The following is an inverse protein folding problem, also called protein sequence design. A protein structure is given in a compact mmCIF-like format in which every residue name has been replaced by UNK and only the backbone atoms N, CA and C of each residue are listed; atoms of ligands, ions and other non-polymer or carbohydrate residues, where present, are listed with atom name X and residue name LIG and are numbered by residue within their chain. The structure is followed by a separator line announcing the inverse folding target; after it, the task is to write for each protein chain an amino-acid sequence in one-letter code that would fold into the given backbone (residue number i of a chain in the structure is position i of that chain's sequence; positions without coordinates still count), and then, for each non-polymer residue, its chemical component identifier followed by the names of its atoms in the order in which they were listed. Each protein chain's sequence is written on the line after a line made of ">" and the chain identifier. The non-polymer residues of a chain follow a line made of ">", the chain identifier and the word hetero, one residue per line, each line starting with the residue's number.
data_IF_054112821432
#
_entry.id   IF_054112821432
#
_cell.length_a   1.000
_cell.length_b   1.000
_cell.length_c   1.000
_cell.angle_alpha   90.00
_cell.angle_beta   90.00
_cell.angle_gamma   90.00
#
_symmetry.space_group_name_H-M   'P 1'
#
loop_
_entity.id
_entity.type
_entity.pdbx_description
1 polymer ?
#
# COMPACT_ATOMS: atom_id res chain seq x y z
N UNK A 1 -19.79 0.31 25.31
CA UNK A 1 -19.28 1.17 23.65
C UNK A 1 -17.98 0.27 23.44
N UNK A 2 -17.97 -0.71 21.96
CA UNK A 2 -16.13 -1.31 21.87
C UNK A 2 -15.74 -0.02 21.14
N UNK A 3 -14.28 0.06 21.16
CA UNK A 3 -13.78 1.12 20.14
C UNK A 3 -13.82 0.66 18.95
N UNK A 4 -14.45 1.96 18.61
CA UNK A 4 -14.16 2.09 16.40
C UNK A 4 -12.51 1.62 16.09
N UNK A 5 -12.23 0.59 16.10
CA UNK A 5 -10.94 0.31 15.57
C UNK A 5 -11.12 0.31 13.72
N UNK A 6 -10.16 1.29 13.46
CA UNK A 6 -10.38 1.18 11.93
C UNK A 6 -10.43 0.32 11.36
N UNK A 7 -10.76 -0.27 10.66
CA UNK A 7 -11.19 -1.27 9.58
C UNK A 7 -9.69 -2.05 9.14
N UNK A 8 -9.46 -2.80 9.84
CA UNK A 8 -8.20 -3.62 9.53
C UNK A 8 -8.51 -4.43 8.62
N UNK A 9 -8.38 -4.25 6.94
CA UNK A 9 -8.55 -5.32 6.15
C UNK A 9 -7.46 -6.39 6.44
N UNK A 10 -8.52 -7.62 6.93
CA UNK A 10 -8.23 -8.73 7.31
C UNK A 10 -6.39 -9.07 6.23
N UNK A 11 -4.97 -9.43 6.75
CA UNK A 11 -4.11 -9.68 6.10
C UNK A 11 -4.00 -10.74 5.00
N UNK A 12 -5.68 -11.60 5.02
CA UNK A 12 -5.14 -12.66 4.99
C UNK A 12 -5.87 -13.31 3.70
N UNK A 13 -6.34 -12.13 3.13
CA UNK A 13 -6.61 -12.03 1.58
C UNK A 13 -5.34 -12.12 0.39
N UNK A 14 -4.44 -13.47 0.53
CA UNK A 14 -3.71 -13.03 -0.54
C UNK A 14 -4.21 -12.62 -1.69
N UNK A 15 -3.99 -11.00 -2.04
CA UNK A 15 -4.70 -10.86 -3.13
C UNK A 15 -3.73 -10.83 -4.35
N UNK A 16 -4.03 -11.30 -5.52
CA UNK A 16 -3.15 -10.90 -6.76
C UNK A 16 -2.94 -10.26 -6.95
N UNK A 17 -1.57 -9.69 -7.91
CA UNK A 17 -0.94 -8.61 -7.97
C UNK A 17 -1.84 -7.65 -9.05
N UNK A 18 -2.73 -6.48 -8.41
CA UNK A 18 -3.46 -5.71 -8.80
C UNK A 18 -3.35 -5.30 -9.88
N UNK A 19 -1.78 -5.48 -10.81
CA UNK A 19 -2.06 -5.51 -12.33
C UNK A 19 -2.60 -6.29 -12.94
N UNK A 20 -3.67 -5.44 -14.26
CA UNK A 20 -4.29 -6.41 -14.89
C UNK A 20 -3.27 -7.69 -15.21
N UNK A 21 -4.34 -9.11 -15.24
CA UNK A 21 -4.25 -10.37 -15.88
C UNK A 21 -2.51 -11.03 -15.61
N UNK A 22 -1.89 -10.13 -13.95
CA UNK A 22 -0.69 -10.50 -13.89
C UNK A 22 -0.57 -12.21 -12.94
N UNK A 23 -1.61 -12.44 -12.45
CA UNK A 23 -2.01 -13.84 -11.80
C UNK A 23 -0.93 -13.96 -10.35
N UNK A 24 -0.33 -13.32 -10.24
CA UNK A 24 1.24 -13.30 -9.63
C UNK A 24 0.31 -13.18 -8.36
N UNK A 25 1.11 -14.21 -6.78
CA UNK A 25 0.75 -13.08 -5.84
C UNK A 25 1.51 -11.81 -4.87
N UNK A 26 0.65 -11.28 -4.61
CA UNK A 26 1.35 -9.91 -3.96
C UNK A 26 2.14 -9.79 -2.70
N UNK A 27 3.65 -9.61 -3.15
CA UNK A 27 4.61 -9.97 -1.99
C UNK A 27 4.76 -8.33 -1.66
N UNK A 28 4.32 -7.19 -1.83
CA UNK A 28 4.00 -5.92 -2.02
C UNK A 28 2.90 -5.24 -1.58
N UNK A 29 2.80 -4.83 -0.84
CA UNK A 29 1.64 -3.47 -0.31
C UNK A 29 2.13 -2.06 -0.36
N UNK A 30 1.76 -1.30 -1.04
CA UNK A 30 2.04 0.12 -1.48
C UNK A 30 0.93 1.17 -0.84
N UNK A 31 1.48 2.23 -0.17
CA UNK A 31 0.39 2.98 0.33
C UNK A 31 0.77 4.59 -0.05
N UNK A 32 -0.19 5.37 -0.11
CA UNK A 32 0.16 6.59 -0.23
C UNK A 32 -0.20 7.51 1.15
N UNK A 33 0.27 8.08 1.84
CA UNK A 33 0.21 8.45 3.20
C UNK A 33 0.53 10.21 2.60
N UNK A 34 -0.87 10.90 3.67
CA UNK A 34 -0.75 12.30 3.45
C UNK A 34 -0.49 12.97 4.83
N UNK A 35 -0.04 14.12 5.32
CA UNK A 35 -0.06 14.93 6.64
C UNK A 35 -1.03 14.69 7.68
N UNK A 36 -2.48 14.69 6.77
CA UNK A 36 -3.77 15.02 7.58
C UNK A 36 -4.78 13.77 7.76
N UNK A 37 -4.29 12.67 7.27
CA UNK A 37 -5.25 11.21 7.20
C UNK A 37 -4.38 10.16 6.60
N UNK A 38 -4.35 9.33 7.03
CA UNK A 38 -4.28 7.55 6.20
C UNK A 38 -5.05 7.89 4.94
N UNK A 39 -5.74 8.27 4.18
CA UNK A 39 -6.54 8.34 3.53
C UNK A 39 -6.64 8.06 2.23
N UNK A 40 -7.44 7.20 1.96
CA UNK A 40 -8.13 6.16 1.48
C UNK A 40 -8.22 5.21 0.48
N UNK A 41 -9.06 4.46 0.53
CA UNK A 41 -9.02 3.42 -0.33
C UNK A 41 -8.30 2.99 -1.49
N UNK A 42 -8.47 4.24 -2.03
CA UNK A 42 -7.84 4.61 -3.32
C UNK A 42 -6.36 4.58 -3.63
N UNK A 43 -5.66 5.03 -2.58
CA UNK A 43 -3.97 5.06 -2.30
C UNK A 43 -3.32 4.02 -1.72
N UNK A 44 -4.36 2.70 -1.99
CA UNK A 44 -3.37 1.38 -1.74
C UNK A 44 -3.47 0.14 -2.54
N UNK A 45 -2.12 -0.32 -2.58
CA UNK A 45 -2.69 -1.13 -3.84
C UNK A 45 -1.53 -2.84 -3.30
N UNK A 46 -1.63 -3.33 -3.68
CA UNK A 46 -0.64 -5.12 -4.12
C UNK A 46 -0.60 -5.42 -4.84
N UNK A 47 0.95 -5.29 -4.90
CA UNK A 47 1.81 -5.64 -6.61
C UNK A 47 2.57 -7.10 -6.10
N UNK A 48 3.21 -7.56 -7.44
CA UNK A 48 4.37 -8.66 -7.06
C UNK A 48 5.41 -8.03 -7.19
N UNK A 49 6.54 -7.99 -7.44
CA UNK A 49 8.32 -7.54 -7.41
C UNK A 49 8.40 -7.03 -8.47
N UNK A 50 7.71 -7.72 -9.62
CA UNK A 50 7.96 -7.41 -11.09
C UNK A 50 7.35 -6.02 -11.17
N UNK A 51 6.10 -5.78 -10.98
CA UNK A 51 5.12 -4.72 -11.36
C UNK A 51 5.32 -3.29 -10.24
N UNK A 52 6.14 -3.52 -8.90
CA UNK A 52 6.29 -2.72 -7.88
C UNK A 52 6.42 -1.33 -8.80
N UNK A 53 7.57 -1.17 -9.27
CA UNK A 53 7.95 -0.11 -10.19
C UNK A 53 7.18 0.89 -10.59
N UNK A 54 6.28 0.03 -11.18
CA UNK A 54 4.76 0.62 -12.26
C UNK A 54 3.44 1.23 -11.25
N UNK A 55 3.71 0.51 -10.10
CA UNK A 55 2.24 0.62 -8.97
C UNK A 55 2.78 1.84 -8.08
N UNK A 56 4.02 1.71 -7.55
CA UNK A 56 4.73 2.79 -7.31
C UNK A 56 4.91 4.62 -8.24
N UNK A 57 5.24 4.10 -9.47
CA UNK A 57 4.84 5.16 -10.28
C UNK A 57 3.62 5.82 -10.48
N UNK A 58 2.50 5.03 -10.60
CA UNK A 58 1.14 5.34 -11.17
C UNK A 58 0.57 5.94 -9.44
N UNK A 59 1.13 5.75 -7.99
CA UNK A 59 0.84 6.27 -7.42
C UNK A 59 1.45 7.10 -6.96
N UNK A 60 2.58 7.35 -7.26
CA UNK A 60 3.49 8.75 -7.16
C UNK A 60 2.70 9.73 -8.00
N UNK A 61 2.22 9.98 -9.42
CA UNK A 61 1.63 10.33 -10.41
C UNK A 61 0.32 10.74 -9.82
N UNK A 62 -0.35 9.80 -8.95
CA UNK A 62 -1.63 10.05 -8.41
C UNK A 62 -1.25 11.36 -7.03
N UNK A 63 -0.78 11.22 -6.71
CA UNK A 63 -0.34 11.96 -5.19
C UNK A 63 0.21 13.31 -5.92
N UNK A 64 0.98 13.11 -6.94
CA UNK A 64 0.97 14.76 -7.27
C UNK A 64 0.37 15.87 -7.93
N UNK A 65 -1.17 14.94 -8.28
CA UNK A 65 -2.25 15.72 -9.01
C UNK A 65 -3.04 15.71 -7.76
N UNK A 66 -2.80 15.57 -6.25
CA UNK A 66 -3.69 15.72 -4.91
C UNK A 66 -3.47 17.18 -4.20
N UNK A 67 -4.44 18.16 -4.12
CA UNK A 67 -4.39 19.22 -3.38
C UNK A 67 -3.56 19.81 -2.53
N UNK A 68 -2.75 20.14 -2.90
CA UNK A 68 -1.24 20.89 -1.98
C UNK A 68 -1.33 20.47 -0.57
N UNK A 69 -0.49 18.95 -0.87
CA UNK A 69 -0.76 18.34 0.82
C UNK A 69 0.80 17.28 0.40
N UNK A 70 1.76 17.78 1.66
CA UNK A 70 2.47 16.70 1.52
C UNK A 70 2.15 15.28 1.57
N UNK A 71 2.76 14.80 0.22
CA UNK A 71 2.19 12.89 0.33
C UNK A 71 3.68 12.06 0.16
N UNK A 72 3.53 10.65 0.97
CA UNK A 72 4.98 9.88 1.19
C UNK A 72 4.36 8.64 0.34
N UNK A 73 5.07 7.77 -0.57
CA UNK A 73 4.80 7.00 -1.26
C UNK A 73 5.23 5.82 -0.44
N UNK A 74 4.66 4.52 0.39
CA UNK A 74 5.05 3.99 1.21
C UNK A 74 5.23 2.13 0.42
N UNK A 75 6.28 1.89 0.74
CA UNK A 75 5.75 0.60 0.49
C UNK A 75 6.35 -0.49 1.56
N UNK A 76 5.18 -1.69 1.60
CA UNK A 76 5.32 -2.89 2.60
C UNK A 76 5.63 -3.72 2.47
N UNK A 77 6.65 -4.86 2.66
CA UNK A 77 7.11 -5.97 2.39
C UNK A 77 6.39 -7.28 3.20
N UNK A 78 5.54 -7.74 2.93
CA UNK A 78 4.23 -9.12 3.20
C UNK A 78 5.28 -10.16 2.98
N UNK A 79 5.38 -10.88 4.54
CA UNK A 79 5.69 -12.59 4.62
C UNK A 79 4.56 -13.11 3.62
N UNK A 80 4.86 -14.32 3.80
CA UNK A 80 3.70 -15.17 2.35
C UNK A 80 3.21 -16.13 3.68
N UNK A 81 3.03 -15.94 5.59
CA UNK A 81 3.01 -16.57 6.47
C UNK A 81 1.76 -16.03 6.34
N UNK A 82 0.57 -16.70 6.45
CA UNK A 82 -1.41 -16.95 7.05
C UNK A 82 -1.29 -17.27 8.52
N UNK A 83 -0.01 -17.66 8.98
CA UNK A 83 -0.03 -18.11 10.49
C UNK A 83 -0.01 -17.03 11.54
N UNK A 84 0.91 -15.93 11.53
CA UNK A 84 0.83 -14.98 11.99
C UNK A 84 -0.44 -14.45 12.32
N UNK A 85 -0.75 -13.94 13.55
CA UNK A 85 -1.99 -13.52 13.59
C UNK A 85 -2.11 -11.94 13.35
N UNK A 86 -1.70 -11.46 11.90
CA UNK A 86 -2.14 -10.67 10.96
C UNK A 86 -0.58 -10.94 10.25
N UNK A 87 -1.06 -10.85 8.86
CA UNK A 87 0.70 -10.62 8.19
C UNK A 87 0.79 -8.80 7.96
N UNK A 88 2.15 -8.89 9.12
CA UNK A 88 2.15 -7.67 9.81
C UNK A 88 3.08 -7.44 8.64
N UNK A 89 3.55 -6.39 7.42
CA UNK A 89 4.74 -5.85 7.06
C UNK A 89 5.88 -6.00 7.87
N UNK A 90 6.74 -7.04 7.12
CA UNK A 90 8.09 -7.38 7.74
C UNK A 90 9.04 -6.33 7.65
N UNK A 91 8.88 -5.77 6.68
CA UNK A 91 9.63 -3.86 6.17
C UNK A 91 8.92 -3.31 5.70
N UNK A 92 9.41 -1.90 5.82
CA UNK A 92 8.71 -0.79 5.37
C UNK A 92 9.66 0.14 4.87
N UNK A 93 9.62 0.77 4.24
CA UNK A 93 10.33 1.64 2.73
C UNK A 93 9.43 2.69 2.93
N UNK A 94 9.82 4.14 2.72
CA UNK A 94 9.74 5.19 2.18
C UNK A 94 10.42 5.67 1.21
N UNK A 95 9.45 5.55 0.01
CA UNK A 95 10.74 5.97 -1.35
C UNK A 95 10.44 7.64 -1.50
N UNK A 96 9.99 8.05 -0.75
CA UNK A 96 10.47 9.74 -0.70
C UNK A 96 9.38 10.52 -0.39
N UNK A 97 9.42 11.80 0.12
CA UNK A 97 8.53 12.78 -0.21
C UNK A 97 8.14 13.67 -1.10
N UNK A 98 7.17 13.62 -1.54
CA UNK A 98 5.99 14.55 -2.83
C UNK A 98 5.96 16.07 -1.91
N UNK A 99 6.85 16.87 -2.24
CA UNK A 99 6.47 18.18 -1.88
C UNK A 99 5.36 18.93 -3.06
N UNK A 100 4.96 19.83 -2.49
CA UNK A 100 3.90 21.10 -2.89
C UNK A 100 4.52 22.07 -3.64
#
# INVERSE_FOLDING_TARGET
>A
MPPIHPAYHSPADRLTCSTARCGRLSCFQVRVETATVSADRGGERGCCGAHLGDVVHELALWARGQPRRPARVVVYAMTDDPSSNGAVPFDRLVLGTISV
#
